data_IF_925349668124
#
_entry.id   IF_925349668124
#
_cell.length_a   1.000
_cell.length_b   1.000
_cell.length_c   1.000
_cell.angle_alpha   90.00
_cell.angle_beta   90.00
_cell.angle_gamma   90.00
#
_symmetry.space_group_name_H-M   'P 1'
#
loop_
_entity.id
_entity.type
_entity.pdbx_description
1 polymer ?
#
# COMPACT_ATOMS: atom_id res chain seq x y z
N UNK A 1 7.59 15.62 -13.62
CA UNK A 1 7.87 14.68 -12.61
C UNK A 1 6.63 14.27 -12.25
N UNK A 2 7.14 12.89 -12.04
CA UNK A 2 6.02 12.08 -11.37
C UNK A 2 6.64 10.89 -10.52
N UNK A 3 5.33 10.49 -9.58
CA UNK A 3 5.57 8.93 -8.90
C UNK A 3 4.01 8.81 -9.13
N UNK A 4 3.81 7.06 -9.40
CA UNK A 4 2.55 6.63 -9.23
C UNK A 4 2.61 5.39 -8.61
N UNK A 5 1.21 5.03 -7.78
CA UNK A 5 1.01 4.02 -6.77
C UNK A 5 0.40 2.96 -7.48
N UNK A 6 0.58 1.74 -8.03
CA UNK A 6 -0.50 0.96 -8.66
C UNK A 6 -1.18 0.08 -7.54
N UNK A 7 -2.32 -0.35 -8.14
CA UNK A 7 -3.34 -0.95 -7.42
C UNK A 7 -2.61 -1.86 -5.74
N UNK A 8 -3.24 -1.39 -5.26
CA UNK A 8 -2.56 -2.33 -3.99
C UNK A 8 -3.46 -3.62 -3.79
N UNK A 9 -3.11 -4.29 -2.56
CA UNK A 9 -3.87 -5.98 -3.15
C UNK A 9 -4.52 -6.20 -4.11
N UNK A 10 -3.92 -5.57 -5.51
CA UNK A 10 -4.82 -5.75 -6.21
C UNK A 10 -6.47 -5.23 -6.43
N UNK A 11 -6.91 -5.04 -5.63
CA UNK A 11 -8.29 -4.25 -5.57
C UNK A 11 -8.44 -2.66 -4.56
N UNK A 12 -7.61 -2.29 -3.88
CA UNK A 12 -7.25 -1.60 -3.16
C UNK A 12 -8.29 -1.72 -1.58
N UNK A 13 -8.41 -2.83 -1.63
CA UNK A 13 -8.66 -3.42 0.07
C UNK A 13 -8.33 -4.51 0.27
N UNK A 14 -7.40 -3.87 1.50
CA UNK A 14 -6.43 -4.99 2.46
C UNK A 14 -7.84 -5.90 3.22
N UNK A 15 -7.48 -7.26 3.12
CA UNK A 15 -8.14 -8.21 3.50
C UNK A 15 -7.54 -8.90 4.75
N UNK A 16 -8.30 -9.81 5.62
CA UNK A 16 -7.59 -10.37 6.98
C UNK A 16 -6.30 -11.23 5.92
N UNK A 17 -6.27 -11.90 5.23
CA UNK A 17 -5.58 -12.80 4.43
C UNK A 17 -3.98 -12.45 4.16
N UNK A 18 -4.28 -10.98 3.57
CA UNK A 18 -3.32 -10.01 2.55
C UNK A 18 -2.54 -9.24 3.83
N UNK A 19 -3.56 -8.97 4.89
CA UNK A 19 -3.18 -7.99 6.28
C UNK A 19 -1.79 -8.73 6.96
N UNK A 20 -2.50 -10.79 7.14
CA UNK A 20 -1.49 -11.72 7.48
C UNK A 20 -0.28 -12.03 6.74
N UNK A 21 -0.43 -11.50 5.54
CA UNK A 21 0.86 -11.51 4.67
C UNK A 21 1.80 -10.27 3.96
N UNK A 22 2.89 -10.87 3.87
CA UNK A 22 3.81 -9.43 3.17
C UNK A 22 3.06 -8.77 2.00
N UNK A 23 2.97 -7.15 2.40
CA UNK A 23 2.35 -6.66 1.01
C UNK A 23 3.23 -5.79 -0.12
N UNK A 24 3.38 -6.22 -1.36
CA UNK A 24 3.82 -5.58 -2.10
C UNK A 24 3.42 -4.28 -2.52
N UNK A 25 3.97 -3.39 -2.38
CA UNK A 25 3.41 -1.95 -2.70
C UNK A 25 4.09 -1.90 -4.28
N UNK A 26 4.22 -0.95 -5.06
CA UNK A 26 4.93 -0.74 -6.61
C UNK A 26 4.47 0.76 -7.32
N UNK A 27 4.58 0.63 -7.94
CA UNK A 27 4.53 1.63 -8.83
C UNK A 27 5.70 2.05 -10.22
N UNK A 28 5.90 3.52 -10.46
CA UNK A 28 6.62 4.18 -11.82
C UNK A 28 6.55 5.22 -11.12
N UNK A 29 7.85 6.01 -11.66
CA UNK A 29 8.35 7.69 -11.75
C UNK A 29 8.25 7.83 -13.26
N UNK A 30 8.32 9.16 -13.24
CA UNK A 30 8.58 10.11 -14.57
C UNK A 30 9.84 11.04 -14.58
N UNK A 31 10.59 11.33 -15.31
CA UNK A 31 11.98 12.44 -15.01
C UNK A 31 12.15 12.14 -14.04
N UNK A 32 12.62 10.71 -13.13
CA UNK A 32 13.39 10.82 -12.16
C UNK A 32 14.43 9.55 -12.45
N UNK A 33 16.10 9.98 -12.23
CA UNK A 33 17.00 8.26 -12.46
C UNK A 33 16.97 7.71 -11.36
N UNK A 34 17.51 6.38 -11.92
CA UNK A 34 17.17 5.46 -11.60
C UNK A 34 18.52 5.33 -9.97
N UNK A 35 17.94 4.65 -8.42
CA UNK A 35 18.50 4.45 -7.79
C UNK A 35 18.23 5.76 -6.99
N UNK A 36 17.68 6.71 -7.42
CA UNK A 36 16.89 8.09 -6.53
C UNK A 36 15.78 7.27 -5.27
N UNK A 37 16.46 8.07 -4.09
CA UNK A 37 15.58 7.10 -2.72
C UNK A 37 14.29 8.05 -2.82
N UNK A 38 13.26 6.31 -2.70
CA UNK A 38 11.51 6.72 -2.34
C UNK A 38 11.70 6.64 -1.43
N UNK A 39 10.80 7.62 -0.46
CA UNK A 39 9.95 7.56 0.88
C UNK A 39 8.57 7.34 0.58
N UNK A 40 8.32 5.97 1.39
CA UNK A 40 7.18 5.53 1.81
C UNK A 40 6.72 5.54 3.07
N UNK A 41 5.27 5.88 3.17
CA UNK A 41 5.10 6.07 4.64
C UNK A 41 3.79 5.33 4.23
N UNK A 42 3.14 3.93 5.39
CA UNK A 42 2.26 3.76 5.53
C UNK A 42 2.17 2.78 6.95
N UNK A 43 0.93 2.84 7.50
CA UNK A 43 0.39 1.85 8.68
C UNK A 43 1.49 2.38 9.69
N UNK A 44 1.73 4.30 9.94
CA UNK A 44 2.59 4.57 10.90
C UNK A 44 3.97 4.50 10.78
N UNK A 45 4.77 3.71 9.90
CA UNK A 45 6.06 3.37 9.51
C UNK A 45 6.08 4.10 8.10
N UNK A 46 7.52 4.36 8.37
CA UNK A 46 8.50 4.97 7.23
C UNK A 46 9.79 4.06 6.63
N UNK A 47 9.04 4.05 5.23
CA UNK A 47 10.50 2.88 4.57
C UNK A 47 11.32 3.90 3.60
N UNK A 48 12.09 2.70 3.27
CA UNK A 48 12.66 3.49 1.92
C UNK A 48 13.33 2.20 0.68
N UNK A 49 12.95 2.73 -0.30
CA UNK A 49 13.54 1.62 -1.46
C UNK A 49 14.00 2.70 -2.25
N UNK A 50 14.17 2.33 -4.21
CA UNK A 50 14.99 2.89 -4.69
C UNK A 50 14.13 2.86 -6.19
N UNK A 51 14.25 4.04 -7.10
CA UNK A 51 14.19 4.20 -8.54
C UNK A 51 14.73 2.93 -9.07
N UNK A 52 14.29 2.20 -10.18
CA UNK A 52 15.03 0.65 -10.41
C UNK A 52 15.01 1.50 -11.77
N UNK A 53 16.04 0.95 -12.59
CA UNK A 53 16.66 1.04 -13.94
C UNK A 53 15.54 1.66 -15.02
N UNK A 54 14.27 1.02 -15.28
CA UNK A 54 13.13 1.12 -15.89
C UNK A 54 12.28 2.04 -15.47
N UNK A 55 12.79 2.52 -14.28
CA UNK A 55 11.93 3.80 -14.04
C UNK A 55 11.05 3.10 -12.82
N UNK A 56 10.61 2.12 -12.95
CA UNK A 56 9.53 1.19 -11.68
C UNK A 56 10.12 1.49 -9.83
N UNK A 57 9.37 0.98 -9.16
CA UNK A 57 9.99 1.30 -7.59
C UNK A 57 9.40 -0.32 -7.32
N UNK A 58 9.47 -1.06 -6.42
CA UNK A 58 8.74 -2.10 -5.40
C UNK A 58 9.22 -1.65 -4.14
N UNK A 59 8.39 -1.93 -2.91
CA UNK A 59 8.67 -2.45 -1.59
C UNK A 59 7.79 -3.36 -1.47
N UNK A 60 7.99 -4.48 -0.35
CA UNK A 60 7.17 -5.16 0.82
C UNK A 60 7.29 -4.84 2.09
N UNK A 61 5.81 -4.27 2.37
CA UNK A 61 5.58 -4.49 3.85
C UNK A 61 5.70 -5.54 4.90
N UNK A 62 6.50 -5.70 5.50
CA UNK A 62 6.65 -6.80 6.38
C UNK A 62 5.30 -6.78 6.72
N UNK A 63 4.26 -7.99 7.35
CA UNK A 63 2.96 -8.55 7.53
C UNK A 63 3.07 -7.59 9.32
N UNK A 64 4.25 -8.12 9.97
CA UNK A 64 4.09 -7.23 11.38
C UNK A 64 3.80 -5.91 11.41
N UNK A 65 4.26 -5.39 10.59
CA UNK A 65 4.06 -3.64 10.26
C UNK A 65 2.71 -3.48 10.22
N UNK A 66 1.75 -4.26 9.05
CA UNK A 66 0.28 -3.89 9.05
C UNK A 66 -0.85 -4.41 10.51
N UNK A 67 0.22 -5.38 11.37
CA UNK A 67 -0.90 -5.44 12.53
C UNK A 67 -1.63 -4.70 13.29
N UNK A 68 -1.17 -3.50 13.19
CA UNK A 68 -1.91 -2.38 14.38
C UNK A 68 -3.21 -1.78 13.56
N UNK A 69 -3.32 -1.85 12.08
CA UNK A 69 -3.71 -1.39 11.18
C UNK A 69 -5.22 -1.75 12.05
N UNK A 70 -6.83 -1.09 11.84
CA UNK A 70 -7.73 -0.85 12.01
C UNK A 70 -9.18 -1.16 10.80
N UNK A 71 -9.59 -1.43 10.59
CA UNK A 71 -10.78 -1.95 9.12
C UNK A 71 -11.28 -0.28 9.01
N UNK A 72 -11.46 0.02 8.09
CA UNK A 72 -11.90 1.47 7.65
C UNK A 72 -10.64 1.76 6.93
N UNK A 73 -10.62 3.07 6.08
CA UNK A 73 -9.79 3.78 5.69
C UNK A 73 -8.39 3.99 5.96
N UNK A 74 -7.51 4.08 5.22
CA UNK A 74 -6.19 4.08 5.14
C UNK A 74 -5.36 4.48 4.19
N UNK A 75 -4.14 5.37 4.05
CA UNK A 75 -3.46 5.24 2.90
C UNK A 75 -1.48 5.34 2.84
N UNK A 76 -1.59 4.63 2.13
CA UNK A 76 0.09 4.55 1.52
C UNK A 76 0.50 5.92 0.59
N UNK A 77 1.32 6.59 1.32
CA UNK A 77 2.05 8.46 0.65
C UNK A 77 3.20 7.72 0.09
N UNK A 78 4.04 8.14 -0.73
CA UNK A 78 5.05 8.67 -1.16
C UNK A 78 5.47 9.30 -1.69
N UNK A 79 7.22 9.38 -1.51
CA UNK A 79 7.72 10.80 -2.09
C UNK A 79 9.23 10.13 -3.22
N UNK A 80 9.77 11.72 -4.14
CA UNK A 80 10.95 10.90 -4.52
C UNK A 80 11.17 12.13 -4.80
N UNK A 81 13.02 12.52 -4.86
CA UNK A 81 13.62 13.85 -5.74
C UNK A 81 14.07 13.62 -6.49
N UNK A 82 14.36 14.10 -7.73
CA UNK A 82 15.49 13.61 -8.73
C UNK A 82 16.85 14.66 -8.23
N UNK A 83 18.09 13.77 -9.42
CA UNK A 83 19.07 14.32 -8.41
C UNK A 83 19.21 15.76 -8.67
N UNK A 84 18.26 16.82 -9.21
CA UNK A 84 18.04 18.13 -9.33
C UNK A 84 17.75 18.69 -7.95
N UNK A 85 17.23 17.93 -7.26
CA UNK A 85 16.37 18.43 -6.18
C UNK A 85 15.36 18.45 -6.57
N UNK A 86 14.32 18.21 -7.03
CA UNK A 86 12.75 18.14 -8.01
C UNK A 86 12.19 17.62 -7.16
N UNK A 87 10.99 17.75 -6.29
CA UNK A 87 10.48 16.46 -5.39
C UNK A 87 9.13 16.64 -6.22
N UNK A 88 8.55 15.45 -6.19
CA UNK A 88 7.26 14.75 -6.38
C UNK A 88 6.19 13.96 -5.34
N UNK A 89 5.52 13.55 -5.58
CA UNK A 89 4.24 12.71 -4.37
C UNK A 89 3.69 12.18 -5.32
N UNK A 90 2.51 11.44 -4.42
CA UNK A 90 1.40 10.72 -4.45
C UNK A 90 1.06 10.21 -3.53
N UNK A 91 -0.29 9.95 -3.30
CA UNK A 91 -1.05 8.97 -1.96
C UNK A 91 -2.16 8.13 -2.81
N UNK A 92 -2.64 6.79 -2.28
CA UNK A 92 -3.05 6.40 -2.57
C UNK A 92 -3.61 5.77 -1.29
N UNK A 93 -5.49 5.99 -1.25
CA UNK A 93 -6.31 5.93 -0.41
C UNK A 93 -6.57 4.02 -0.42
N UNK A 94 -6.92 3.35 0.19
CA UNK A 94 -7.26 1.94 0.50
C UNK A 94 -8.22 1.56 1.64
N UNK A 95 -8.91 0.53 1.79
CA UNK A 95 -10.01 0.00 2.63
C UNK A 95 -9.15 -1.20 3.07
N UNK A 96 -9.29 -1.04 4.55
CA UNK A 96 -8.97 -2.50 5.71
C UNK A 96 -10.37 -2.74 5.42
N UNK A 97 -10.62 -4.39 5.54
CA UNK A 97 -11.57 -4.96 5.61
C UNK A 97 -11.33 -6.44 6.19
N UNK A 98 -11.10 -6.56 7.40
CA UNK A 98 -10.67 -7.99 7.86
C UNK A 98 -11.51 -8.84 8.52
N UNK A 99 -13.21 -8.17 8.59
CA UNK A 99 -14.41 -8.87 8.61
C UNK A 99 -14.30 -9.87 8.46
N UNK A 100 -14.81 -11.16 8.65
CA UNK A 100 -15.08 -12.32 8.06
C UNK A 100 -16.72 -12.14 7.77
N UNK A 101 -17.29 -12.62 7.05
CA UNK A 101 -18.80 -13.02 6.78
C UNK A 101 -19.64 -13.32 8.08
N UNK A 102 -20.85 -12.51 8.06
CA UNK A 102 -21.13 -13.67 8.99
C UNK A 102 -22.52 -14.18 8.57
N UNK A 103 -22.51 -15.23 9.25
CA UNK A 103 -23.25 -16.58 8.80
C UNK A 103 -24.44 -16.18 9.78
N UNK A 104 -25.65 -15.72 9.12
CA UNK A 104 -27.32 -15.85 9.78
C UNK A 104 -27.69 -16.88 9.66
N UNK A 105 -27.66 -17.75 10.73
CA UNK A 105 -29.24 -19.08 10.08
C UNK A 105 -30.06 -18.37 11.38
N UNK A 106 -31.07 -18.20 10.28
CA UNK A 106 -32.62 -18.42 10.76
C UNK A 106 -33.31 -19.42 10.35
N UNK A 107 -33.44 -20.08 12.23
CA UNK A 107 -34.20 -21.10 12.62
C UNK A 107 -35.52 -21.01 12.22
N UNK A 108 -36.14 -20.67 11.52
CA UNK A 108 -37.51 -20.83 11.22
C UNK A 108 -38.03 -22.13 11.85
N UNK A 109 -38.85 -22.89 13.11
CA UNK A 109 -38.80 -23.19 13.36
C UNK A 109 -40.48 -23.31 14.08
N UNK A 110 -41.21 -23.63 12.51
CA UNK A 110 -42.54 -23.60 12.35
C UNK A 110 -43.36 -24.97 13.27
N UNK A 111 -43.47 -24.22 15.14
CA UNK A 111 -44.05 -25.12 16.34
C UNK A 111 -45.57 -25.29 15.10
#
# INVERSE_FOLDING_TARGET
MAITISQIAGDDVLNAAEKGADLLLSGVTQNVEAGQTITITFAGHTYTTQVESDGSWKFTVPANDMKGLKDGETSVEVSVANVSGNGASAGREISVDTAAPTLQINTNRRG
#
